data_IF_152608906986
#
_entry.id   IF_152608906986
#
_cell.length_a   1.000
_cell.length_b   1.000
_cell.length_c   1.000
_cell.angle_alpha   90.00
_cell.angle_beta   90.00
_cell.angle_gamma   90.00
#
_symmetry.space_group_name_H-M   'P 1'
#
loop_
_entity.id
_entity.type
_entity.pdbx_description
1 polymer ?
#
# COMPACT_ATOMS: atom_id res chain seq x y z
N UNK A 1 -31.80 -29.68 16.43
CA UNK A 1 -31.44 -28.52 16.82
C UNK A 1 -32.89 -27.46 16.87
N UNK A 2 -32.52 -26.25 17.77
CA UNK A 2 -33.42 -25.48 18.14
C UNK A 2 -33.82 -24.40 16.75
N UNK A 3 -34.67 -23.83 16.78
CA UNK A 3 -34.75 -23.08 15.34
C UNK A 3 -34.03 -21.45 15.42
N UNK A 4 -33.91 -21.69 16.40
CA UNK A 4 -32.79 -20.44 16.77
C UNK A 4 -30.89 -19.91 16.26
N UNK A 5 -30.68 -21.99 16.51
CA UNK A 5 -29.32 -22.30 16.78
C UNK A 5 -28.88 -22.51 14.98
N UNK A 6 -30.42 -23.16 14.54
CA UNK A 6 -30.64 -23.21 12.78
C UNK A 6 -30.38 -22.04 11.83
N UNK A 7 -30.94 -20.85 12.58
CA UNK A 7 -30.82 -19.63 11.92
C UNK A 7 -29.37 -18.95 12.23
N UNK A 8 -28.87 -19.21 13.67
CA UNK A 8 -27.45 -18.81 13.56
C UNK A 8 -26.27 -19.71 12.21
N UNK A 9 -26.72 -21.06 12.63
CA UNK A 9 -25.50 -21.84 11.76
C UNK A 9 -25.66 -21.38 10.29
N UNK A 10 -27.02 -20.82 10.04
CA UNK A 10 -27.24 -20.82 8.63
C UNK A 10 -26.75 -19.48 8.01
N UNK A 11 -26.61 -17.95 9.31
CA UNK A 11 -26.49 -16.92 8.95
C UNK A 11 -24.69 -16.99 8.97
N UNK A 12 -24.00 -17.85 9.61
CA UNK A 12 -22.48 -18.10 9.28
C UNK A 12 -22.09 -18.53 8.19
N UNK A 13 -20.90 -17.40 7.85
CA UNK A 13 -20.22 -18.07 6.47
C UNK A 13 -19.95 -19.16 6.30
N UNK A 14 -19.62 -20.17 5.27
CA UNK A 14 -19.21 -21.16 5.04
C UNK A 14 -18.40 -21.06 4.97
N UNK A 15 -17.94 -22.67 5.44
CA UNK A 15 -16.00 -23.12 5.71
C UNK A 15 -15.96 -24.39 7.02
N UNK A 16 -15.00 -24.11 7.10
CA UNK A 16 -14.94 -25.11 8.15
C UNK A 16 -15.61 -25.01 9.74
N UNK A 17 -15.57 -23.75 10.01
CA UNK A 17 -16.44 -23.56 11.55
C UNK A 17 -17.89 -23.82 11.35
N UNK A 18 -18.56 -23.35 10.23
CA UNK A 18 -19.81 -23.98 10.08
C UNK A 18 -19.77 -25.54 10.14
N UNK A 19 -19.14 -26.07 8.84
CA UNK A 19 -19.22 -27.70 9.31
C UNK A 19 -19.49 -27.98 10.87
N UNK A 20 -17.98 -27.70 11.41
CA UNK A 20 -17.99 -28.14 12.66
C UNK A 20 -18.99 -28.08 13.85
N UNK A 21 -19.46 -26.94 13.36
CA UNK A 21 -20.57 -26.39 14.64
C UNK A 21 -21.84 -27.42 14.32
N UNK A 22 -22.28 -27.26 12.64
CA UNK A 22 -23.09 -28.58 12.11
C UNK A 22 -23.32 -30.10 12.59
N UNK A 23 -21.83 -30.03 12.62
CA UNK A 23 -21.77 -31.56 13.15
C UNK A 23 -21.89 -31.46 14.58
N UNK A 24 -21.46 -31.00 15.75
CA UNK A 24 -21.70 -30.62 17.25
C UNK A 24 -23.19 -30.99 17.37
N UNK A 25 -24.07 -30.51 16.36
CA UNK A 25 -25.70 -30.62 17.05
C UNK A 25 -26.18 -29.93 18.00
N UNK A 26 -25.34 -28.80 18.79
CA UNK A 26 -25.18 -28.04 19.43
C UNK A 26 -26.97 -28.01 20.07
N UNK A 27 -27.05 -27.77 21.26
CA UNK A 27 -28.71 -27.88 21.92
C UNK A 27 -29.41 -26.95 22.20
N UNK A 28 -27.98 -26.09 22.61
CA UNK A 28 -28.56 -24.22 23.06
C UNK A 28 -28.00 -23.03 21.90
N UNK A 29 -28.36 -22.19 22.22
CA UNK A 29 -27.53 -20.97 21.04
C UNK A 29 -26.28 -20.62 21.82
N UNK A 30 -26.19 -20.76 22.90
CA UNK A 30 -25.48 -20.98 24.07
C UNK A 30 -23.43 -21.44 23.35
N UNK A 31 -24.43 -22.99 23.55
CA UNK A 31 -23.41 -23.76 22.79
C UNK A 31 -22.93 -23.54 21.78
N UNK A 32 -23.70 -23.40 20.73
CA UNK A 32 -23.55 -22.36 19.34
C UNK A 32 -22.59 -21.44 19.25
N UNK A 33 -22.69 -20.58 20.17
CA UNK A 33 -21.71 -19.76 20.27
C UNK A 33 -20.62 -19.57 20.65
N UNK A 34 -20.48 -20.73 21.60
CA UNK A 34 -19.08 -21.24 22.65
C UNK A 34 -18.10 -22.11 21.75
N UNK A 35 -18.99 -22.67 20.83
CA UNK A 35 -18.41 -23.52 19.54
C UNK A 35 -17.78 -22.67 18.33
N UNK A 36 -18.76 -21.53 17.91
CA UNK A 36 -18.08 -20.64 16.99
C UNK A 36 -17.29 -19.76 17.45
N UNK A 37 -17.09 -19.25 18.57
CA UNK A 37 -15.75 -18.86 19.32
C UNK A 37 -14.18 -19.43 19.52
N UNK A 38 -15.01 -20.95 20.07
CA UNK A 38 -13.55 -22.17 20.21
C UNK A 38 -12.76 -22.32 18.90
N UNK A 39 -13.77 -22.07 17.37
CA UNK A 39 -12.94 -22.58 15.97
C UNK A 39 -12.20 -21.69 15.72
N UNK A 40 -12.94 -19.84 16.16
CA UNK A 40 -12.30 -18.90 15.45
C UNK A 40 -11.01 -18.49 16.02
N UNK A 41 -11.08 -18.74 17.30
CA UNK A 41 -9.58 -18.93 18.34
C UNK A 41 -8.71 -19.58 17.88
N UNK A 42 -9.05 -21.00 17.69
CA UNK A 42 -8.14 -21.75 17.42
C UNK A 42 -7.78 -21.90 15.99
N UNK A 43 -8.24 -21.11 14.91
CA UNK A 43 -8.05 -20.43 13.43
C UNK A 43 -7.10 -19.66 13.91
N UNK A 44 -6.89 -18.63 14.60
CA UNK A 44 -6.80 -17.45 14.66
C UNK A 44 -4.97 -17.05 15.79
N UNK A 45 -5.21 -18.38 16.39
CA UNK A 45 -4.23 -18.84 17.49
C UNK A 45 -2.93 -19.71 16.64
N UNK A 46 -3.32 -20.49 15.71
CA UNK A 46 -2.67 -21.46 14.90
C UNK A 46 -1.90 -20.16 14.21
N UNK A 47 -2.63 -19.20 13.37
CA UNK A 47 -1.56 -17.96 12.39
C UNK A 47 -0.26 -17.47 13.42
N UNK A 48 -0.83 -16.97 14.81
CA UNK A 48 -0.42 -16.14 15.71
C UNK A 48 1.15 -17.06 16.46
N UNK A 49 0.69 -18.57 16.07
CA UNK A 49 1.54 -19.53 16.76
C UNK A 49 2.91 -19.94 15.35
N UNK A 50 2.70 -19.41 14.32
CA UNK A 50 3.05 -20.26 12.89
C UNK A 50 3.91 -18.95 12.63
N UNK A 51 3.51 -17.68 12.96
CA UNK A 51 4.56 -16.46 13.18
C UNK A 51 5.78 -16.81 14.02
N UNK A 52 7.01 -17.26 13.62
CA UNK A 52 8.19 -17.40 14.30
C UNK A 52 8.01 -16.28 14.86
N UNK A 53 8.06 -16.52 16.45
CA UNK A 53 8.95 -14.60 17.06
C UNK A 53 10.58 -14.08 16.03
N UNK A 54 9.85 -13.25 15.75
CA UNK A 54 11.11 -12.94 14.79
C UNK A 54 12.49 -12.69 15.42
N UNK A 55 13.08 -14.00 15.46
CA UNK A 55 14.77 -13.84 15.53
C UNK A 55 14.79 -12.55 15.29
N UNK A 56 15.56 -11.85 16.41
CA UNK A 56 16.35 -10.64 15.45
C UNK A 56 17.41 -10.93 14.74
N UNK A 57 17.29 -11.02 13.81
CA UNK A 57 17.75 -11.30 12.82
C UNK A 57 18.74 -9.85 12.77
N UNK A 58 19.84 -10.13 12.68
CA UNK A 58 21.17 -9.37 13.21
C UNK A 58 21.23 -8.32 11.77
N UNK A 59 20.34 -7.52 12.50
CA UNK A 59 20.08 -6.53 10.73
C UNK A 59 20.74 -5.52 11.56
N UNK A 60 21.41 -4.31 10.69
CA UNK A 60 22.75 -3.53 11.05
C UNK A 60 22.20 -2.75 12.11
N UNK A 61 22.81 -2.68 13.37
CA UNK A 61 22.36 -1.62 14.31
C UNK A 61 21.99 -0.29 13.76
N UNK A 62 21.15 -0.12 14.37
CA UNK A 62 20.40 1.14 13.84
C UNK A 62 21.56 2.56 14.06
N UNK A 63 21.11 3.18 13.17
CA UNK A 63 22.44 4.27 12.99
C UNK A 63 22.37 5.23 14.36
N UNK A 64 22.86 5.80 15.21
CA UNK A 64 23.00 6.80 16.09
C UNK A 64 22.91 8.32 15.16
N UNK A 65 21.58 8.64 15.90
CA UNK A 65 21.28 10.09 14.90
C UNK A 65 21.71 11.29 15.65
N UNK A 66 22.28 11.16 16.75
CA UNK A 66 22.95 12.12 17.94
C UNK A 66 23.65 13.07 17.68
N UNK A 67 24.66 12.47 16.81
CA UNK A 67 26.05 12.81 16.51
C UNK A 67 26.46 13.87 16.32
N UNK A 68 25.15 15.45 16.02
CA UNK A 68 25.11 16.56 15.05
C UNK A 68 25.26 17.54 16.15
N UNK A 69 26.55 17.30 16.85
CA UNK A 69 26.36 18.56 18.29
C UNK A 69 28.01 18.92 18.23
N UNK A 70 29.10 18.23 17.36
CA UNK A 70 29.83 18.74 17.52
C UNK A 70 30.68 19.16 16.61
N UNK A 71 30.25 19.47 15.52
CA UNK A 71 30.41 19.82 13.78
C UNK A 71 30.27 21.18 13.42
N UNK A 72 29.85 22.08 14.57
CA UNK A 72 29.29 23.63 14.40
C UNK A 72 30.57 24.78 14.56
N UNK A 73 31.77 24.12 14.83
CA UNK A 73 32.83 24.82 15.65
C UNK A 73 34.35 24.66 14.69
N UNK A 74 34.22 23.94 13.42
CA UNK A 74 35.13 23.67 12.88
C UNK A 74 34.59 24.57 11.22
N UNK A 75 35.37 25.94 10.65
CA UNK A 75 35.33 25.97 9.00
C UNK A 75 35.48 24.94 8.38
N UNK A 76 34.71 23.87 7.61
CA UNK A 76 34.74 23.20 6.70
C UNK A 76 35.66 23.19 5.53
N UNK A 77 36.98 23.11 5.62
CA UNK A 77 37.90 23.17 4.62
C UNK A 77 37.72 22.00 3.40
N UNK A 78 36.76 21.81 2.56
CA UNK A 78 36.83 20.70 1.95
C UNK A 78 37.52 21.18 0.20
N UNK A 79 38.82 20.62 0.37
CA UNK A 79 38.95 20.24 -0.75
C UNK A 79 38.06 19.40 -1.52
N UNK A 80 37.68 19.82 -2.56
CA UNK A 80 37.21 18.25 -3.75
C UNK A 80 35.79 18.46 -3.81
N UNK A 81 35.18 19.13 -4.87
CA UNK A 81 33.66 19.02 -5.29
C UNK A 81 32.95 19.47 -4.90
N UNK A 82 32.82 20.96 -4.42
CA UNK A 82 31.26 21.90 -4.69
C UNK A 82 31.11 21.85 -6.41
N UNK A 83 30.19 20.89 -6.59
CA UNK A 83 29.54 21.47 -8.17
C UNK A 83 28.42 22.18 -7.74
N UNK A 84 29.24 23.38 -8.25
CA UNK A 84 28.40 24.92 -8.62
C UNK A 84 27.72 25.39 -7.51
N UNK A 85 27.85 26.74 -7.30
CA UNK A 85 26.99 27.49 -7.14
C UNK A 85 25.43 27.73 -7.79
N UNK A 86 24.38 26.75 -7.61
CA UNK A 86 23.18 27.13 -8.21
C UNK A 86 23.12 28.47 -7.59
N UNK A 87 22.95 29.39 -8.13
CA UNK A 87 21.84 30.46 -8.24
C UNK A 87 20.87 30.10 -7.80
N UNK A 88 20.20 30.62 -7.06
CA UNK A 88 18.85 30.14 -5.99
C UNK A 88 17.99 29.70 -7.21
N UNK A 89 17.70 28.16 -7.62
CA UNK A 89 17.51 27.94 -8.30
C UNK A 89 15.85 28.33 -8.26
N UNK A 90 14.99 29.05 -8.86
CA UNK A 90 13.72 29.72 -8.54
C UNK A 90 12.73 28.43 -8.24
N UNK A 91 12.14 28.34 -6.99
CA UNK A 91 12.15 27.40 -6.52
C UNK A 91 10.58 26.99 -7.58
N UNK A 92 10.40 25.97 -8.21
CA UNK A 92 9.71 25.05 -9.21
C UNK A 92 8.67 24.56 -8.38
N UNK A 93 7.35 24.92 -8.86
CA UNK A 93 6.30 23.88 -7.86
C UNK A 93 6.38 22.87 -8.46
N UNK A 94 6.06 21.11 -8.01
CA UNK A 94 5.96 19.85 -8.20
C UNK A 94 4.68 20.16 -9.02
N UNK A 95 3.25 20.67 -8.97
CA UNK A 95 2.41 20.45 -9.33
C UNK A 95 2.22 21.15 -10.56
N UNK A 96 2.82 22.31 -10.54
CA UNK A 96 2.56 23.50 -12.29
C UNK A 96 3.77 23.39 -13.01
N UNK A 97 4.85 23.23 -12.59
CA UNK A 97 6.10 23.24 -13.10
C UNK A 97 6.22 24.62 -13.03
N UNK A 98 5.41 25.46 -12.95
CA UNK A 98 6.40 27.09 -12.91
C UNK A 98 7.08 27.51 -11.25
N UNK A 99 7.71 28.81 -11.72
CA UNK A 99 8.46 29.18 -10.25
C UNK A 99 7.89 30.52 -9.74
N UNK A 100 8.11 29.96 -8.10
CA UNK A 100 7.46 31.36 -7.61
C UNK A 100 6.82 30.88 -6.29
N UNK A 101 6.11 29.68 -6.31
CA UNK A 101 5.41 29.38 -5.75
C UNK A 101 5.72 27.76 -5.26
N UNK A 102 5.43 27.49 -3.60
CA UNK A 102 5.44 25.57 -3.39
C UNK A 102 4.15 24.75 -3.84
N UNK A 103 4.36 23.89 -4.05
CA UNK A 103 3.09 22.64 -4.02
C UNK A 103 2.38 22.92 -3.11
N UNK A 104 2.42 23.36 -1.99
CA UNK A 104 1.39 23.41 -1.04
C UNK A 104 0.52 24.63 -1.31
N UNK A 105 0.91 25.54 -2.12
CA UNK A 105 0.25 26.89 -2.18
C UNK A 105 -0.66 27.37 -3.84
N UNK A 106 -0.10 25.69 -4.21
CA UNK A 106 -0.38 25.92 -5.35
C UNK A 106 -1.88 25.42 -5.62
N UNK A 107 -2.86 26.54 -6.56
CA UNK A 107 -4.59 25.81 -7.28
C UNK A 107 -4.55 24.92 -8.03
N UNK A 108 -3.30 24.33 -8.73
CA UNK A 108 -3.48 23.68 -9.81
C UNK A 108 -3.69 21.98 -9.03
N UNK A 109 -5.13 21.42 -10.04
CA UNK A 109 -5.11 20.36 -9.58
C UNK A 109 -3.93 19.23 -9.11
N UNK A 110 -3.42 18.07 -8.51
CA UNK A 110 -2.91 17.24 -8.21
C UNK A 110 -2.83 16.31 -9.19
N UNK A 111 -1.58 16.18 -10.06
CA UNK A 111 -1.34 15.41 -10.71
C UNK A 111 -1.82 13.92 -10.46
N UNK A 112 -2.66 13.43 -11.17
CA UNK A 112 -2.92 12.24 -11.08
C UNK A 112 -2.19 11.71 -11.57
N UNK A 113 -1.38 10.59 -11.09
CA UNK A 113 0.01 9.67 -11.24
C UNK A 113 -0.96 8.56 -12.28
N UNK A 114 -1.42 8.61 -13.53
CA UNK A 114 -1.68 7.72 -14.36
C UNK A 114 -0.30 7.75 -14.65
N UNK A 115 -0.02 6.13 -14.51
CA UNK A 115 1.47 5.46 -14.99
C UNK A 115 1.51 5.44 -16.53
N UNK A 116 1.64 6.29 -16.87
CA UNK A 116 1.65 6.94 -18.53
C UNK A 116 3.14 6.04 -18.73
N UNK A 117 3.57 4.45 -19.54
CA UNK A 117 4.79 4.28 -20.15
C UNK A 117 4.75 5.57 -21.33
N UNK A 118 5.87 6.27 -21.38
CA UNK A 118 6.77 6.86 -22.11
C UNK A 118 7.00 5.63 -23.52
N UNK A 119 5.79 5.48 -24.52
CA UNK A 119 6.26 5.78 -25.37
C UNK A 119 6.62 6.84 -26.53
N UNK A 120 8.25 6.63 -26.73
CA UNK A 120 8.83 7.33 -27.34
C UNK A 120 7.84 7.52 -28.76
N UNK A 121 7.16 8.92 -29.59
CA UNK A 121 6.88 9.05 -30.47
C UNK A 121 7.96 9.73 -31.16
N UNK A 122 8.50 9.08 -32.41
CA UNK A 122 9.73 9.56 -33.71
C UNK A 122 8.64 9.45 -34.46
N UNK A 123 8.05 10.64 -35.28
CA UNK A 123 6.97 10.70 -36.34
C UNK A 123 7.58 10.43 -37.64
N UNK A 124 6.08 9.90 -38.35
CA UNK A 124 5.82 10.23 -39.66
C UNK A 124 4.22 9.85 -39.65
N UNK A 125 3.79 10.40 -39.79
CA UNK A 125 2.04 10.79 -40.74
C UNK A 125 1.84 10.28 -41.92
N UNK A 126 0.92 10.14 -42.46
CA UNK A 126 0.20 9.23 -42.71
C UNK A 126 -0.22 9.07 -44.23
N UNK A 127 -0.61 7.69 -44.92
CA UNK A 127 -1.48 7.95 -46.02
C UNK A 127 -2.24 6.29 -46.06
N UNK A 128 -3.61 6.31 -45.69
CA UNK A 128 -4.33 5.07 -46.15
C UNK A 128 -5.64 5.09 -46.74
N UNK A 129 -6.28 4.95 -48.18
CA UNK A 129 -7.42 5.58 -48.68
C UNK A 129 -8.33 5.13 -48.60
N UNK A 130 -9.43 5.61 -48.62
CA UNK A 130 -10.78 4.84 -48.31
C UNK A 130 -11.62 3.92 -49.27
N UNK A 131 -11.53 2.93 -48.49
CA UNK A 131 -12.22 2.04 -49.37
C UNK A 131 -13.80 2.28 -49.84
N UNK A 132 -13.73 2.03 -51.23
CA UNK A 132 -15.42 2.18 -51.59
C UNK A 132 -16.52 1.34 -51.40
N UNK A 133 -17.13 1.12 -50.77
CA UNK A 133 -18.04 0.34 -50.53
C UNK A 133 -19.36 1.06 -51.72
N UNK A 134 -19.68 -0.21 -52.81
CA UNK A 134 -21.01 0.27 -53.47
C UNK A 134 -21.95 -0.52 -53.28
N UNK A 135 -22.78 -0.46 -52.76
CA UNK A 135 -24.17 -1.38 -53.21
C UNK A 135 -24.72 -0.77 -54.05
N UNK A 136 -25.44 -1.74 -54.48
CA UNK A 136 -26.41 -2.10 -55.91
C UNK A 136 -25.83 -2.01 -57.54
#
# INVERSE_FOLDING_TARGET
MAPQVHVFVFGMREGMARYCITRAEPATLEEAFALALHEDYVVASSYARQLPAEVPSSGPEPMEIDAVEASQRQPWSSSGRRRGGREPRALVCFRCRKSGHRAAVCRAPAPVIVHMEHVASDEKTPVAQPKNDRDQ
#
